data_IF_554433813780
#
_entry.id   IF_554433813780
#
_cell.length_a   1.000
_cell.length_b   1.000
_cell.length_c   1.000
_cell.angle_alpha   90.00
_cell.angle_beta   90.00
_cell.angle_gamma   90.00
#
_symmetry.space_group_name_H-M   'P 1'
#
loop_
_entity.id
_entity.type
_entity.pdbx_description
1 polymer ?
#
# COMPACT_ATOMS: atom_id res chain seq x y z
N UNK A 1 29.68 -15.70 -4.21
CA UNK A 1 28.56 -15.01 -3.75
C UNK A 1 26.99 -15.37 -3.29
N UNK A 2 26.55 -14.76 -2.27
CA UNK A 2 25.31 -15.43 -1.99
C UNK A 2 24.15 -15.16 -3.59
N UNK A 3 23.61 -16.27 -3.71
CA UNK A 3 22.01 -16.22 -5.14
C UNK A 3 21.32 -15.74 -4.36
N UNK A 4 21.02 -14.17 -4.71
CA UNK A 4 19.72 -14.14 -4.58
C UNK A 4 18.94 -14.29 -5.23
N UNK A 5 17.71 -14.41 -5.05
CA UNK A 5 16.71 -14.63 -6.50
C UNK A 5 15.41 -13.70 -6.13
N UNK A 6 14.73 -13.28 -7.10
CA UNK A 6 13.79 -12.04 -7.69
C UNK A 6 12.46 -12.24 -6.31
N UNK A 7 11.89 -11.57 -5.79
CA UNK A 7 10.79 -11.47 -4.70
C UNK A 7 9.90 -12.51 -5.68
N UNK A 8 8.77 -13.21 -5.44
CA UNK A 8 8.17 -13.48 -5.68
C UNK A 8 6.77 -12.97 -6.66
N UNK A 9 6.22 -13.51 -7.66
CA UNK A 9 5.77 -12.50 -8.32
C UNK A 9 4.53 -11.53 -7.49
N UNK A 10 4.10 -10.69 -7.86
CA UNK A 10 3.26 -9.56 -7.42
C UNK A 10 1.70 -9.93 -7.56
N UNK A 11 1.02 -10.06 -6.58
CA UNK A 11 -0.67 -10.14 -6.71
C UNK A 11 -1.33 -9.13 -7.01
N UNK A 12 -1.89 -8.96 -8.19
CA UNK A 12 -2.20 -7.44 -8.84
C UNK A 12 -3.43 -7.44 -8.14
N UNK A 13 -4.45 -8.67 -7.52
CA UNK A 13 -5.74 -8.38 -7.44
C UNK A 13 -5.50 -7.87 -5.55
N UNK A 14 -4.14 -7.48 -5.23
CA UNK A 14 -3.99 -7.42 -4.05
C UNK A 14 -3.24 -5.73 -3.80
N UNK A 15 -3.66 -4.61 -4.53
CA UNK A 15 -3.03 -3.21 -4.82
C UNK A 15 -2.08 -2.84 -3.47
N UNK A 16 -3.03 -3.37 -2.63
CA UNK A 16 -2.46 -2.88 -1.37
C UNK A 16 -1.07 -3.61 -0.41
N UNK A 17 -0.41 -4.64 -1.36
CA UNK A 17 0.60 -5.49 -0.60
C UNK A 17 1.83 -4.31 -1.64
N UNK A 18 1.29 -3.50 -2.98
CA UNK A 18 2.41 -2.94 -3.65
C UNK A 18 3.67 -2.24 -2.90
N UNK A 19 3.33 -1.42 -1.82
CA UNK A 19 4.63 -1.00 -1.17
C UNK A 19 5.38 -1.78 -0.65
N UNK A 20 4.98 -2.98 0.57
CA UNK A 20 5.28 -4.14 0.69
C UNK A 20 6.68 -5.17 -0.15
N UNK A 21 5.97 -5.13 -1.46
CA UNK A 21 6.15 -5.96 -2.52
C UNK A 21 7.76 -5.17 -3.15
N UNK A 22 7.54 -4.06 -3.85
CA UNK A 22 8.17 -3.04 -3.95
C UNK A 22 9.69 -2.69 -3.19
N UNK A 23 8.90 -2.16 -2.19
CA UNK A 23 10.24 -2.24 -0.99
C UNK A 23 11.26 -3.61 -1.09
N UNK A 24 10.68 -4.88 -0.93
CA UNK A 24 11.34 -6.11 -1.03
C UNK A 24 12.31 -6.14 -2.83
N UNK A 25 11.40 -5.91 -3.88
CA UNK A 25 12.48 -5.39 -5.15
C UNK A 25 13.41 -4.63 -4.87
N UNK A 26 13.48 -3.61 -4.22
CA UNK A 26 14.49 -2.48 -4.12
C UNK A 26 15.60 -3.30 -3.33
N UNK A 27 15.33 -4.00 -2.26
CA UNK A 27 16.47 -4.73 -1.54
C UNK A 27 16.96 -5.77 -2.82
N UNK A 28 16.33 -6.46 -3.53
CA UNK A 28 17.26 -7.62 -4.31
C UNK A 28 17.78 -6.73 -5.74
N UNK A 29 17.15 -5.67 -6.08
CA UNK A 29 18.04 -4.55 -7.00
C UNK A 29 19.35 -3.96 -6.31
N UNK A 30 19.51 -3.58 -5.13
CA UNK A 30 20.35 -3.56 -4.41
C UNK A 30 21.58 -4.29 -4.14
N UNK A 31 21.08 -5.63 -3.57
CA UNK A 31 21.80 -6.97 -3.58
C UNK A 31 21.90 -7.50 -4.35
N UNK A 32 21.71 -7.40 -5.48
CA UNK A 32 22.26 -7.75 -7.24
C UNK A 32 23.10 -7.24 -7.75
N UNK A 33 22.79 -6.06 -7.45
CA UNK A 33 24.00 -4.47 -7.67
C UNK A 33 22.99 -4.29 -9.22
N UNK A 34 21.87 -4.49 -9.33
CA UNK A 34 21.14 -4.13 -10.60
C UNK A 34 21.31 -2.98 -10.85
N UNK A 35 20.90 -2.07 -9.61
CA UNK A 35 21.04 -0.86 -9.54
C UNK A 35 22.23 -0.18 -10.49
N UNK A 36 23.32 -1.01 -10.66
CA UNK A 36 24.38 -0.28 -11.19
C UNK A 36 24.22 -0.52 -13.02
N UNK A 37 23.14 -1.04 -13.40
CA UNK A 37 23.19 -2.05 -14.99
C UNK A 37 21.95 -0.80 -15.67
N UNK A 38 22.33 -0.72 -16.87
CA UNK A 38 21.70 0.33 -18.08
C UNK A 38 20.02 0.00 -17.15
N UNK A 39 19.36 1.51 -17.74
CA UNK A 39 17.88 1.49 -17.56
C UNK A 39 17.10 0.78 -18.09
N UNK A 40 17.06 0.19 -19.62
CA UNK A 40 16.16 -0.71 -19.92
C UNK A 40 16.70 -2.16 -18.99
N UNK A 41 18.02 -2.69 -18.49
CA UNK A 41 17.62 -3.99 -17.41
C UNK A 41 16.91 -3.70 -16.40
N UNK A 42 17.32 -2.78 -15.71
CA UNK A 42 16.50 -2.68 -14.42
C UNK A 42 14.94 -2.61 -14.65
N UNK A 43 14.62 -1.92 -15.71
CA UNK A 43 13.03 -2.14 -15.96
C UNK A 43 12.82 -3.62 -16.35
N UNK A 44 13.31 -4.13 -17.63
CA UNK A 44 13.08 -5.69 -17.88
C UNK A 44 13.25 -6.24 -16.80
N UNK A 45 14.01 -6.29 -15.54
CA UNK A 45 13.93 -6.81 -14.61
C UNK A 45 13.07 -6.96 -13.47
N UNK A 46 12.40 -5.39 -13.59
CA UNK A 46 11.35 -4.91 -12.37
C UNK A 46 9.66 -5.66 -13.44
N UNK A 47 9.57 -5.33 -14.07
CA UNK A 47 8.30 -5.74 -14.77
C UNK A 47 8.36 -7.37 -14.99
N UNK A 48 9.86 -7.79 -15.27
CA UNK A 48 9.38 -9.43 -15.29
C UNK A 48 9.53 -10.03 -13.93
N UNK A 49 9.96 -9.69 -13.29
CA UNK A 49 9.77 -10.09 -11.41
C UNK A 49 8.32 -9.92 -11.16
N UNK A 50 7.42 -8.51 -11.39
CA UNK A 50 6.09 -8.93 -11.21
C UNK A 50 5.19 -9.57 -11.79
N UNK A 51 5.56 -10.07 -13.22
CA UNK A 51 4.63 -11.23 -13.46
C UNK A 51 4.18 -10.70 -14.92
N UNK A 52 3.19 -11.57 -15.80
CA UNK A 52 2.61 -11.96 -16.75
C UNK A 52 1.94 -10.22 -16.82
N UNK A 53 0.97 -10.13 -15.84
CA UNK A 53 0.30 -8.73 -15.55
C UNK A 53 1.00 -7.71 -15.92
N UNK A 54 2.15 -7.60 -15.43
CA UNK A 54 2.76 -6.02 -15.08
C UNK A 54 3.22 -5.79 -16.77
N UNK A 55 3.13 -6.80 -18.06
CA UNK A 55 3.57 -6.64 -18.78
C UNK A 55 1.97 -5.67 -19.45
N UNK A 56 0.69 -6.03 -19.40
CA UNK A 56 -0.06 -5.69 -19.85
C UNK A 56 -0.44 -3.83 -18.84
N UNK A 57 -0.15 -4.10 -17.74
CA UNK A 57 -0.10 -2.87 -17.42
C UNK A 57 0.56 -1.49 -17.53
N UNK A 58 2.24 -2.17 -18.19
CA UNK A 58 2.79 -1.60 -18.73
C UNK A 58 2.65 -1.01 -19.85
N UNK A 59 2.48 -1.72 -20.67
CA UNK A 59 1.76 -1.15 -21.81
C UNK A 59 0.32 -0.20 -22.12
N UNK A 60 -0.54 -0.26 -20.83
CA UNK A 60 -1.00 0.63 -20.74
C UNK A 60 -0.84 2.21 -20.40
N UNK A 61 0.83 2.13 -19.94
CA UNK A 61 0.95 3.61 -19.55
C UNK A 61 1.36 4.35 -20.82
N UNK A 62 0.97 5.73 -20.46
CA UNK A 62 1.43 6.91 -21.21
C UNK A 62 2.79 7.84 -20.68
N UNK A 63 3.81 7.46 -21.51
CA UNK A 63 4.72 7.81 -21.48
C UNK A 63 5.60 9.25 -22.35
N UNK A 64 5.98 10.37 -21.93
CA UNK A 64 5.91 11.92 -22.89
C UNK A 64 6.78 11.59 -23.44
N UNK A 65 8.22 10.77 -23.54
CA UNK A 65 9.02 10.00 -24.20
C UNK A 65 9.47 8.93 -24.32
N UNK A 66 10.04 8.17 -25.50
CA UNK A 66 10.07 6.94 -25.61
C UNK A 66 11.29 6.36 -24.84
N UNK A 67 12.43 7.41 -24.41
CA UNK A 67 13.56 7.19 -23.45
C UNK A 67 12.89 7.05 -21.90
N UNK A 68 11.56 7.56 -21.46
CA UNK A 68 11.02 7.61 -20.26
C UNK A 68 10.77 5.81 -19.88
N UNK A 69 10.54 4.72 -20.79
CA UNK A 69 10.48 3.75 -20.64
C UNK A 69 11.29 2.60 -20.37
N UNK A 70 12.47 3.73 -20.25
CA UNK A 70 13.70 2.93 -20.50
C UNK A 70 14.44 3.70 -18.77
N UNK A 71 13.76 4.59 -18.33
CA UNK A 71 14.24 4.87 -17.38
C UNK A 71 13.58 4.58 -15.66
N UNK A 72 13.96 3.49 -14.82
CA UNK A 72 13.54 3.28 -13.98
C UNK A 72 12.68 3.82 -13.03
N UNK A 73 13.64 5.19 -12.55
CA UNK A 73 12.21 5.91 -11.29
C UNK A 73 11.34 6.08 -11.56
N UNK A 74 11.08 6.41 -13.35
CA UNK A 74 9.94 6.70 -13.83
C UNK A 74 8.99 5.62 -13.87
N UNK A 75 9.22 4.65 -14.54
CA UNK A 75 8.37 3.59 -14.78
C UNK A 75 8.01 3.11 -13.10
N UNK A 76 8.91 2.71 -12.19
CA UNK A 76 8.54 2.55 -10.97
C UNK A 76 7.45 3.66 -10.32
N UNK A 77 7.52 4.96 -10.93
CA UNK A 77 6.30 6.13 -10.22
C UNK A 77 5.28 5.47 -10.94
N UNK A 78 5.28 5.32 -12.07
CA UNK A 78 3.92 4.88 -13.22
C UNK A 78 3.24 3.63 -12.56
N UNK A 79 3.98 2.47 -11.87
CA UNK A 79 3.11 1.69 -11.44
C UNK A 79 3.01 2.27 -9.83
N UNK A 80 3.77 3.17 -9.01
CA UNK A 80 3.05 3.59 -7.85
C UNK A 80 1.63 4.59 -7.95
N UNK A 81 1.69 5.52 -9.19
CA UNK A 81 0.47 6.06 -9.80
C UNK A 81 -0.81 4.94 -9.87
N UNK A 82 -0.10 3.81 -10.53
CA UNK A 82 -1.24 2.26 -11.16
C UNK A 82 -1.75 1.98 -9.48
N UNK A 83 -1.49 1.50 -8.69
CA UNK A 83 -1.93 1.01 -7.51
C UNK A 83 -2.41 1.78 -6.73
N UNK A 84 -1.87 3.21 -6.65
CA UNK A 84 -2.13 4.49 -5.22
C UNK A 84 -4.03 4.35 -5.46
N UNK A 85 -4.76 5.04 -6.97
CA UNK A 85 -6.12 5.11 -6.45
C UNK A 85 -6.37 3.40 -6.59
N UNK A 86 -5.57 2.40 -6.87
CA UNK A 86 -6.22 1.13 -6.97
C UNK A 86 -6.38 0.61 -5.09
N UNK A 87 -5.89 1.07 -4.39
CA UNK A 87 -6.03 0.87 -2.81
C UNK A 87 -6.66 1.54 -2.84
N UNK A 88 -8.34 1.38 -2.66
CA UNK A 88 -9.29 2.04 -2.90
C UNK A 88 -9.50 3.01 -1.59
N UNK A 89 -9.43 4.00 -1.50
CA UNK A 89 -8.67 4.78 -0.34
C UNK A 89 -10.67 5.16 0.23
N UNK A 90 -11.60 5.45 -0.35
CA UNK A 90 -12.87 5.51 0.04
C UNK A 90 -13.27 4.02 0.70
N UNK A 91 -12.65 3.11 0.20
CA UNK A 91 -13.08 1.91 1.08
C UNK A 91 -11.75 1.60 2.00
N UNK A 92 -10.85 2.22 2.20
CA UNK A 92 -9.67 1.97 3.63
C UNK A 92 -10.70 3.02 4.69
N UNK A 93 -10.94 4.36 4.08
CA UNK A 93 -12.10 5.06 4.71
C UNK A 93 -13.38 4.65 5.07
N UNK A 94 -14.11 3.52 4.55
CA UNK A 94 -15.41 3.36 5.15
C UNK A 94 -15.11 2.21 6.32
N UNK A 95 -13.58 1.22 6.05
CA UNK A 95 -13.43 0.28 7.10
C UNK A 95 -12.50 1.04 8.48
N UNK A 96 -12.00 2.31 8.43
CA UNK A 96 -11.63 2.73 9.56
C UNK A 96 -13.15 3.39 10.44
N UNK A 97 -13.61 4.09 9.56
CA UNK A 97 -15.35 4.55 9.66
C UNK A 97 -16.27 3.52 10.47
N UNK A 98 -16.49 2.25 10.09
CA UNK A 98 -16.91 1.41 10.22
C UNK A 98 -16.72 0.69 11.60
N UNK A 99 -14.93 0.74 11.92
CA UNK A 99 -14.40 0.32 12.96
C UNK A 99 -14.54 0.53 14.30
N UNK A 100 -15.19 -0.55 15.07
CA UNK A 100 -15.64 0.01 16.55
C UNK A 100 -15.05 -1.18 17.51
N UNK A 101 -15.06 -0.93 18.80
CA UNK A 101 -13.85 -1.66 20.01
C UNK A 101 -15.26 -3.19 19.88
N UNK A 102 -14.53 -4.05 19.59
CA UNK A 102 -15.16 -5.27 19.98
C UNK A 102 -15.54 -5.67 21.52
N UNK A 103 -16.72 -6.83 21.57
CA UNK A 103 -17.01 -6.98 22.86
C UNK A 103 -15.57 -7.78 23.82
N UNK A 104 -15.19 -7.04 24.59
CA UNK A 104 -14.01 -7.98 24.97
C UNK A 104 -12.62 -7.58 24.24
N UNK A 105 -12.52 -6.69 24.10
CA UNK A 105 -11.46 -6.23 23.21
C UNK A 105 -10.88 -5.20 24.31
N UNK A 106 -9.35 -4.49 24.26
CA UNK A 106 -8.72 -3.89 25.52
C UNK A 106 -9.16 -2.64 24.52
N UNK A 107 -8.73 -1.34 25.30
CA UNK A 107 -9.11 -0.25 24.79
C UNK A 107 -8.23 -0.05 23.81
N UNK A 108 -6.45 -0.46 24.63
CA UNK A 108 -5.28 -0.23 23.74
C UNK A 108 -5.23 -0.94 21.88
N UNK A 109 -5.88 -2.17 22.02
CA UNK A 109 -6.11 -2.80 21.01
C UNK A 109 -6.83 -2.81 19.93
N UNK A 110 -7.96 -1.56 20.55
CA UNK A 110 -8.78 -0.79 19.50
C UNK A 110 -8.29 0.52 19.14
N UNK A 111 -7.28 1.33 19.88
CA UNK A 111 -6.63 2.30 19.57
C UNK A 111 -5.66 2.14 18.58
N UNK A 112 -4.83 0.88 18.46
CA UNK A 112 -3.59 0.17 17.77
C UNK A 112 -4.31 0.08 16.55
N UNK A 113 -5.33 -0.48 16.22
CA UNK A 113 -6.10 -1.11 15.01
C UNK A 113 -6.64 -0.04 14.36
N UNK A 114 -7.03 1.46 15.07
CA UNK A 114 -7.45 2.71 14.02
C UNK A 114 -6.05 3.15 13.93
N UNK A 115 -5.28 3.33 14.54
CA UNK A 115 -3.53 3.86 13.49
C UNK A 115 -3.17 3.51 12.51
N UNK A 116 -3.47 1.34 12.72
CA UNK A 116 -2.78 0.74 11.70
C UNK A 116 -3.95 0.99 10.13
N UNK A 117 -5.48 0.89 10.64
CA UNK A 117 -6.23 1.77 9.44
C UNK A 117 -5.87 2.97 8.47
N UNK A 118 -5.29 3.76 9.38
CA UNK A 118 -5.36 5.41 9.48
C UNK A 118 -4.70 5.46 8.27
N UNK A 119 -3.27 4.66 8.17
CA UNK A 119 -2.33 4.53 7.54
C UNK A 119 -3.00 5.15 5.90
N UNK A 120 -4.07 4.15 5.59
CA UNK A 120 -3.80 3.72 4.28
C UNK A 120 -5.37 4.27 3.92
N UNK A 121 -5.62 5.67 4.51
CA UNK A 121 -6.87 6.01 4.67
C UNK A 121 -6.57 8.03 3.90
N UNK A 122 -5.73 8.00 3.64
CA UNK A 122 -4.99 9.25 2.84
C UNK A 122 -5.78 10.73 3.78
N UNK A 123 -6.02 11.09 4.81
CA UNK A 123 -6.59 11.84 5.73
C UNK A 123 -6.12 13.14 5.89
N UNK A 124 -4.36 13.49 5.45
CA UNK A 124 -4.00 14.87 5.12
C UNK A 124 -3.09 14.65 6.76
N UNK A 125 -4.35 14.86 7.91
CA UNK A 125 -4.31 14.79 9.31
C UNK A 125 -4.97 13.61 10.21
N UNK A 126 -4.32 12.26 10.40
CA UNK A 126 -4.61 11.39 11.07
C UNK A 126 -5.17 11.49 12.81
N UNK A 127 -4.42 12.72 13.07
CA UNK A 127 -4.72 12.81 14.58
C UNK A 127 -6.35 13.22 15.06
N UNK A 128 -7.04 14.01 13.91
CA UNK A 128 -8.36 14.43 14.35
C UNK A 128 -9.04 13.44 14.34
N UNK A 129 -9.57 12.41 13.23
CA UNK A 129 -9.96 11.16 12.56
C UNK A 129 -9.94 10.11 13.92
N UNK A 130 -8.57 9.86 14.29
CA UNK A 130 -8.57 8.86 15.30
C UNK A 130 -8.94 9.29 16.30
N UNK A 131 -8.53 10.68 17.24
CA UNK A 131 -9.62 11.26 18.10
C UNK A 131 -11.28 10.78 17.92
N UNK A 132 -11.55 10.93 16.93
CA UNK A 132 -13.28 11.44 16.71
C UNK A 132 -13.60 9.71 16.35
N UNK A 133 -13.05 8.85 16.22
CA UNK A 133 -13.45 7.71 15.82
C UNK A 133 -12.94 6.59 16.78
N UNK A 134 -12.19 7.03 17.84
CA UNK A 134 -11.58 6.01 19.26
C UNK A 134 -13.22 6.91 20.39
N UNK A 135 -13.49 8.60 20.30
CA UNK A 135 -14.90 8.80 20.78
C UNK A 135 -16.29 7.90 20.65
N UNK A 136 -16.45 8.18 19.44
CA UNK A 136 -17.45 7.29 19.09
C UNK A 136 -17.67 5.98 18.71
N UNK A 137 -16.43 4.83 18.80
CA UNK A 137 -16.36 4.08 18.43
C UNK A 137 -16.05 2.95 19.71
N UNK A 138 -15.82 3.82 21.32
CA UNK A 138 -15.27 2.57 22.20
C UNK A 138 -16.82 1.89 22.57
N UNK A 139 -16.56 0.94 23.07
CA UNK A 139 -17.71 0.19 23.76
C UNK A 139 -18.66 0.33 24.79
N UNK A 140 -17.57 1.62 25.61
CA UNK A 140 -18.03 1.73 26.81
C UNK A 140 -18.97 3.47 27.26
N UNK A 141 -18.83 3.81 25.87
CA UNK A 141 -19.64 5.27 25.90
C UNK A 141 -21.07 4.97 25.24
N UNK A 142 -21.30 3.49 24.67
CA UNK A 142 -22.14 3.78 23.95
C UNK A 142 -23.53 2.76 24.99
N UNK A 143 -22.54 2.42 25.75
CA UNK A 143 -23.47 1.71 27.14
C UNK A 143 -24.45 2.68 28.04
N UNK A 144 -23.58 4.03 27.76
CA UNK A 144 -24.20 5.13 28.58
C UNK A 144 -24.99 5.90 27.47
N UNK A 145 -25.03 5.56 26.04
CA UNK A 145 -26.02 6.53 25.54
C UNK A 145 -27.61 5.71 25.41
N UNK A 146 -27.70 4.08 25.57
CA UNK A 146 -28.84 3.51 25.58
C UNK A 146 -29.39 3.12 26.94
N UNK A 147 -28.45 4.10 28.29
CA UNK A 147 -29.03 4.09 29.54
C UNK A 147 -29.84 5.10 29.88
N UNK A 148 -29.71 6.12 28.89
CA UNK A 148 -29.92 7.92 28.53
C UNK A 148 -31.31 7.97 28.22
N UNK A 149 -32.12 7.00 27.14
CA UNK A 149 -32.91 7.00 26.56
C UNK A 149 -34.25 5.58 27.97
#
# INVERSE_FOLDING_TARGET
MAKFNPPANFAFEKPAEWPDWKQRFERYRIATKLNKDDGPVQVSCLIYAMGSEAENVFKSFVFAAEAEKEDYDIVRNKFDEYFVPRRNVIHERACFHQRVQKPGEKAESFIRALYDLSEHCDFGTNEENIRDRIVVGIHWIKKFHVSCN
#
